data_IF_659956927745
#
_entry.id   IF_659956927745
#
_cell.length_a   1.000
_cell.length_b   1.000
_cell.length_c   1.000
_cell.angle_alpha   90.00
_cell.angle_beta   90.00
_cell.angle_gamma   90.00
#
_symmetry.space_group_name_H-M   'P 1'
#
loop_
_entity.id
_entity.type
_entity.pdbx_description
1 polymer ?
#
# COMPACT_ATOMS: atom_id res chain seq x y z
N UNK A 1 20.99 -42.38 14.11
CA UNK A 1 20.57 -44.35 13.93
C UNK A 1 20.48 -44.56 15.58
N UNK A 2 21.77 -44.29 16.34
CA UNK A 2 21.75 -45.08 17.60
C UNK A 2 20.52 -45.19 18.68
N UNK A 3 20.08 -43.07 18.38
CA UNK A 3 18.57 -42.94 18.78
C UNK A 3 17.49 -43.63 18.78
N UNK A 4 17.49 -44.56 17.46
CA UNK A 4 16.50 -45.01 17.28
C UNK A 4 16.43 -46.43 16.78
N UNK A 5 17.74 -47.24 17.52
CA UNK A 5 18.03 -48.76 17.24
C UNK A 5 18.23 -49.46 16.21
N UNK A 6 18.79 -48.32 15.05
CA UNK A 6 18.64 -48.62 13.63
C UNK A 6 17.03 -48.55 13.09
N UNK A 7 16.02 -47.90 13.52
CA UNK A 7 14.88 -47.66 12.98
C UNK A 7 14.88 -46.91 11.66
N UNK A 8 15.18 -45.51 12.16
CA UNK A 8 15.34 -44.60 11.83
C UNK A 8 13.52 -43.21 12.40
N UNK A 9 13.80 -42.02 11.96
CA UNK A 9 12.62 -41.42 12.09
C UNK A 9 11.31 -41.24 11.90
N UNK A 10 10.14 -40.77 12.67
CA UNK A 10 9.04 -41.16 11.77
C UNK A 10 8.45 -40.07 11.25
N UNK A 11 9.31 -38.71 11.68
CA UNK A 11 9.96 -37.52 11.04
C UNK A 11 11.01 -36.73 11.06
N UNK A 12 11.47 -35.89 9.89
CA UNK A 12 12.49 -34.96 10.12
C UNK A 12 11.88 -33.71 9.36
N UNK A 13 12.48 -32.32 10.17
CA UNK A 13 12.06 -31.46 10.29
C UNK A 13 13.31 -30.70 9.66
N UNK A 14 13.26 -29.96 8.76
CA UNK A 14 14.61 -29.46 8.00
C UNK A 14 14.54 -27.69 8.59
N UNK A 15 15.15 -26.96 9.16
CA UNK A 15 15.03 -25.67 9.65
C UNK A 15 16.69 -25.12 9.39
N UNK A 16 17.43 -25.83 8.27
CA UNK A 16 18.75 -25.16 8.07
C UNK A 16 18.30 -24.14 6.86
N UNK A 17 19.38 -23.37 6.80
CA UNK A 17 19.74 -22.50 5.58
C UNK A 17 20.71 -22.76 4.98
N UNK A 18 20.38 -23.38 3.93
CA UNK A 18 22.05 -23.48 2.96
C UNK A 18 21.51 -23.73 1.33
N UNK A 19 23.01 -24.01 0.55
CA UNK A 19 22.34 -24.04 -0.50
C UNK A 19 22.90 -25.91 -1.33
N UNK A 20 23.17 -26.30 -0.35
CA UNK A 20 23.93 -28.03 -0.33
C UNK A 20 22.02 -28.57 -0.58
N UNK A 21 22.64 -29.62 -1.20
CA UNK A 21 21.65 -30.75 -1.21
C UNK A 21 21.88 -31.95 -0.25
N UNK A 22 22.60 -31.92 0.56
CA UNK A 22 23.08 -33.29 1.75
C UNK A 22 21.84 -33.08 2.68
N UNK A 23 21.49 -31.68 2.91
CA UNK A 23 20.96 -32.18 4.48
C UNK A 23 19.62 -32.54 3.93
N UNK A 24 18.75 -32.53 2.33
CA UNK A 24 17.39 -33.10 2.21
C UNK A 24 18.35 -34.89 2.07
N UNK A 25 19.34 -35.02 1.79
CA UNK A 25 19.84 -36.87 1.73
C UNK A 25 19.51 -37.29 3.05
N UNK A 26 20.44 -36.15 4.08
CA UNK A 26 20.52 -36.50 5.44
C UNK A 26 19.46 -37.14 5.96
N UNK A 27 18.59 -35.99 5.50
CA UNK A 27 16.75 -36.20 6.37
C UNK A 27 16.57 -37.61 6.18
N UNK A 28 16.43 -37.82 4.19
CA UNK A 28 16.21 -39.07 3.83
C UNK A 28 16.73 -40.26 4.89
N UNK A 29 18.33 -40.14 4.82
CA UNK A 29 18.88 -41.40 5.20
C UNK A 29 18.61 -41.66 7.30
N UNK A 30 18.19 -40.13 7.37
CA UNK A 30 17.93 -40.55 9.14
C UNK A 30 16.62 -40.78 9.31
N UNK A 31 15.71 -40.63 8.14
CA UNK A 31 13.98 -40.92 8.35
C UNK A 31 14.15 -42.75 8.38
N UNK A 32 12.80 -43.36 8.45
CA UNK A 32 12.54 -44.91 8.12
C UNK A 32 11.70 -44.78 7.64
N UNK A 33 10.96 -45.92 6.99
CA UNK A 33 10.70 -46.67 5.55
C UNK A 33 9.05 -46.00 6.01
N UNK A 34 8.21 -45.25 4.84
CA UNK A 34 7.73 -44.19 5.05
C UNK A 34 7.57 -42.78 6.06
N UNK A 35 8.85 -42.84 6.65
CA UNK A 35 8.84 -41.42 7.21
C UNK A 35 8.41 -40.14 5.94
N UNK A 36 8.40 -39.11 7.12
CA UNK A 36 7.86 -37.65 6.40
C UNK A 36 8.76 -36.74 6.77
N UNK A 37 9.52 -36.05 5.58
CA UNK A 37 10.25 -34.84 5.87
C UNK A 37 9.58 -33.25 5.74
N UNK A 38 9.71 -32.97 6.56
CA UNK A 38 9.35 -31.66 6.29
C UNK A 38 10.34 -30.32 6.10
N UNK A 39 10.53 -29.53 5.14
CA UNK A 39 11.50 -28.45 5.05
C UNK A 39 10.79 -27.08 5.72
N UNK A 40 11.26 -26.71 6.85
CA UNK A 40 10.35 -24.91 6.65
C UNK A 40 11.93 -24.22 6.62
N UNK A 41 12.67 -24.27 6.29
CA UNK A 41 14.13 -23.58 5.67
C UNK A 41 14.15 -23.75 4.24
N UNK A 42 15.52 -23.35 4.01
CA UNK A 42 16.09 -22.98 2.69
C UNK A 42 17.09 -24.31 2.03
N UNK A 43 16.83 -24.90 1.16
CA UNK A 43 18.01 -25.56 1.11
C UNK A 43 17.78 -26.24 -0.40
N UNK A 44 18.97 -26.96 -0.83
CA UNK A 44 19.10 -27.69 -2.41
C UNK A 44 17.98 -28.32 -1.98
N UNK A 45 16.93 -28.75 -3.25
CA UNK A 45 16.20 -29.65 -3.69
C UNK A 45 16.36 -30.48 -4.49
N UNK A 46 17.23 -30.98 -5.13
CA UNK A 46 17.59 -31.58 -5.80
C UNK A 46 17.52 -33.54 -4.91
N UNK A 47 16.40 -33.87 -5.33
CA UNK A 47 16.17 -35.27 -4.44
C UNK A 47 16.54 -36.55 -4.89
N UNK A 48 17.10 -36.97 -4.07
CA UNK A 48 17.96 -38.52 -4.82
C UNK A 48 16.41 -39.45 -4.82
N UNK A 49 16.26 -39.88 -6.40
CA UNK A 49 15.24 -40.84 -6.15
C UNK A 49 15.65 -42.04 -5.82
N UNK A 50 16.74 -42.45 -5.19
CA UNK A 50 17.09 -44.12 -4.57
C UNK A 50 16.81 -43.57 -3.10
N UNK A 51 17.31 -42.87 -2.56
CA UNK A 51 16.96 -42.64 -1.06
C UNK A 51 15.16 -42.40 -0.33
N UNK A 52 14.29 -41.82 -1.63
CA UNK A 52 13.19 -41.67 -0.92
C UNK A 52 12.34 -42.56 -1.58
N UNK A 53 12.85 -43.09 -2.84
CA UNK A 53 12.06 -44.71 -3.32
C UNK A 53 11.78 -45.92 -2.26
N UNK A 54 13.15 -46.08 -1.80
CA UNK A 54 13.70 -47.42 -1.20
C UNK A 54 13.11 -47.16 0.23
N UNK A 55 12.48 -46.28 0.61
CA UNK A 55 12.06 -45.68 1.94
C UNK A 55 10.77 -45.57 1.94
N UNK A 56 9.71 -45.32 0.82
CA UNK A 56 8.97 -44.61 0.63
C UNK A 56 8.62 -43.64 1.32
N UNK A 57 9.55 -42.27 0.95
CA UNK A 57 9.52 -41.08 2.13
C UNK A 57 8.39 -40.39 1.23
N UNK A 58 8.35 -39.47 2.27
CA UNK A 58 7.36 -38.15 1.51
C UNK A 58 7.58 -37.28 2.54
N UNK A 59 7.93 -35.69 1.05
CA UNK A 59 8.30 -34.38 1.79
C UNK A 59 7.20 -33.92 1.45
N UNK A 60 7.11 -32.51 2.14
CA UNK A 60 6.13 -31.23 2.40
C UNK A 60 6.98 -30.15 2.75
N UNK A 61 6.85 -29.08 2.28
CA UNK A 61 7.47 -27.74 2.11
C UNK A 61 6.55 -27.15 3.32
N UNK A 62 6.65 -26.80 4.51
CA UNK A 62 5.89 -25.84 5.22
C UNK A 62 6.12 -24.07 5.35
N UNK A 63 5.03 -23.47 5.44
CA UNK A 63 4.64 -22.51 4.98
C UNK A 63 4.98 -22.00 6.32
N UNK A 64 6.51 -21.14 6.44
CA UNK A 64 7.15 -20.35 7.76
C UNK A 64 6.62 -20.36 8.93
N UNK A 65 5.02 -20.18 8.95
CA UNK A 65 4.29 -19.43 10.25
C UNK A 65 2.89 -19.93 10.16
N UNK A 66 2.70 -21.09 8.81
CA UNK A 66 1.21 -21.62 8.45
C UNK A 66 0.32 -20.61 8.06
N UNK A 67 -1.09 -21.57 7.89
CA UNK A 67 -1.99 -20.24 7.09
C UNK A 67 -2.05 -19.47 7.64
N UNK A 68 -2.79 -18.21 6.83
CA UNK A 68 -2.42 -16.32 6.70
C UNK A 68 -1.49 -15.99 5.76
N UNK A 69 0.04 -16.95 6.60
CA UNK A 69 0.37 -16.03 4.95
C UNK A 69 0.34 -15.72 3.42
N UNK A 70 0.74 -14.83 3.14
CA UNK A 70 0.04 -14.20 2.12
C UNK A 70 -1.51 -14.53 1.78
N UNK A 71 -1.79 -14.52 2.90
CA UNK A 71 -3.73 -14.07 2.35
C UNK A 71 -4.06 -12.61 3.01
N UNK A 72 -4.40 -11.32 2.26
CA UNK A 72 -4.11 -10.31 2.28
C UNK A 72 -5.60 -10.09 3.29
N UNK A 73 -6.53 -11.07 3.55
CA UNK A 73 -7.93 -10.90 4.42
C UNK A 73 -6.99 -11.33 5.75
N UNK A 74 -6.50 -12.45 6.01
CA UNK A 74 -5.74 -12.56 7.41
C UNK A 74 -4.87 -11.40 7.45
N UNK A 75 -3.61 -11.66 6.66
CA UNK A 75 -2.44 -10.76 7.13
C UNK A 75 -2.57 -9.00 7.48
N UNK A 76 -3.56 -9.15 6.68
CA UNK A 76 -4.12 -7.01 6.52
C UNK A 76 -5.33 -7.14 7.23
N UNK A 77 -6.18 -7.69 7.24
CA UNK A 77 -8.01 -7.35 7.32
C UNK A 77 -8.00 -7.67 8.55
N UNK A 78 -6.98 -8.80 9.43
CA UNK A 78 -7.16 -9.35 10.48
C UNK A 78 -8.35 -9.97 10.78
N UNK A 79 -8.83 -11.05 9.59
CA UNK A 79 -9.54 -11.89 10.18
C UNK A 79 -9.28 -13.31 9.82
N UNK A 80 -9.17 -14.03 11.31
CA UNK A 80 -9.07 -15.08 11.19
C UNK A 80 -9.83 -16.34 10.91
N UNK A 81 -8.84 -17.59 10.46
CA UNK A 81 -9.74 -18.28 9.67
C UNK A 81 -10.51 -19.30 11.18
N UNK A 82 -11.40 -19.75 10.70
CA UNK A 82 -12.60 -20.21 11.94
C UNK A 82 -11.73 -21.82 12.80
N UNK A 83 -11.67 -21.69 13.82
CA UNK A 83 -10.78 -22.51 14.59
C UNK A 83 -11.17 -23.73 14.45
N UNK A 84 -13.00 -24.28 14.14
CA UNK A 84 -13.04 -25.65 13.63
C UNK A 84 -12.12 -26.14 12.18
N UNK A 85 -12.26 -25.30 11.74
CA UNK A 85 -11.54 -25.59 10.10
C UNK A 85 -9.88 -25.17 10.36
N UNK A 86 -9.43 -24.60 10.87
CA UNK A 86 -8.18 -24.25 10.71
C UNK A 86 -7.23 -24.22 12.06
N UNK A 87 -7.11 -24.75 12.90
CA UNK A 87 -6.74 -25.39 14.08
C UNK A 87 -5.70 -24.03 14.42
N UNK A 88 -4.45 -24.09 13.56
CA UNK A 88 -3.50 -23.65 13.41
C UNK A 88 -3.39 -22.41 12.87
N UNK A 89 -3.17 -21.32 13.01
CA UNK A 89 -2.69 -19.82 12.17
C UNK A 89 -1.40 -19.07 13.08
N UNK A 90 -1.40 -18.30 12.01
CA UNK A 90 -0.02 -17.53 12.25
C UNK A 90 -0.19 -16.89 13.56
N UNK A 91 -0.81 -16.10 13.67
CA UNK A 91 -1.80 -15.54 15.19
C UNK A 91 -1.50 -17.17 16.47
N UNK A 92 -2.49 -17.77 16.51
CA UNK A 92 -2.25 -18.62 17.16
C UNK A 92 -0.45 -19.53 17.43
N UNK A 93 0.19 -19.48 16.59
CA UNK A 93 1.35 -19.96 16.96
C UNK A 93 1.89 -19.06 17.34
N UNK A 94 2.00 -17.51 17.13
CA UNK A 94 2.56 -16.88 17.99
C UNK A 94 2.34 -16.19 19.17
N UNK A 95 0.79 -16.62 19.60
CA UNK A 95 0.08 -16.81 20.88
C UNK A 95 0.41 -18.02 21.63
N UNK A 96 0.30 -19.09 21.25
CA UNK A 96 0.98 -20.09 21.56
C UNK A 96 2.45 -20.28 22.07
N UNK A 97 3.58 -19.96 21.76
CA UNK A 97 4.96 -19.60 22.36
C UNK A 97 5.00 -18.03 22.90
N UNK A 98 3.89 -17.06 22.70
CA UNK A 98 4.28 -16.22 23.87
C UNK A 98 3.62 -16.79 25.28
N UNK A 99 2.34 -17.79 24.69
CA UNK A 99 1.75 -18.17 26.22
C UNK A 99 3.26 -19.43 26.86
N UNK A 100 3.71 -19.91 26.09
CA UNK A 100 4.83 -20.97 26.55
C UNK A 100 5.94 -20.08 27.11
N UNK A 101 6.47 -19.11 26.61
CA UNK A 101 7.43 -18.11 27.47
C UNK A 101 6.79 -17.93 28.78
N UNK A 102 5.47 -17.66 28.70
CA UNK A 102 4.56 -16.98 29.79
C UNK A 102 5.02 -17.75 31.03
N UNK A 103 4.60 -19.23 30.54
CA UNK A 103 4.78 -20.37 31.32
C UNK A 103 5.91 -21.02 31.70
N UNK A 104 6.92 -20.21 31.28
CA UNK A 104 8.31 -21.17 31.27
C UNK A 104 8.67 -22.31 31.13
N UNK A 105 7.30 -23.06 29.73
CA UNK A 105 7.75 -24.04 29.17
C UNK A 105 9.11 -23.95 27.84
N UNK A 106 8.82 -22.61 27.38
CA UNK A 106 10.40 -22.37 26.75
C UNK A 106 11.04 -21.26 27.47
N UNK A 107 12.09 -21.75 28.05
CA UNK A 107 13.26 -20.93 28.62
C UNK A 107 13.87 -19.85 27.44
N UNK A 108 13.60 -18.73 27.80
CA UNK A 108 14.51 -17.59 26.85
C UNK A 108 15.77 -16.99 27.38
N UNK A 109 15.59 -16.74 28.79
CA UNK A 109 16.60 -15.75 29.44
C UNK A 109 17.58 -16.61 28.77
N UNK A 110 18.10 -17.43 29.32
CA UNK A 110 19.84 -17.99 28.86
C UNK A 110 20.15 -17.59 27.00
N UNK A 111 19.03 -17.51 26.33
CA UNK A 111 19.64 -17.07 25.67
C UNK A 111 19.87 -15.06 24.99
N UNK A 112 19.20 -14.50 25.75
CA UNK A 112 19.34 -12.96 26.13
C UNK A 112 21.22 -12.77 26.46
N UNK A 113 21.74 -12.55 25.41
CA UNK A 113 23.76 -12.00 25.81
C UNK A 113 23.88 -10.88 26.28
N UNK A 114 23.16 -9.78 25.92
CA UNK A 114 23.10 -8.32 25.96
C UNK A 114 21.82 -7.75 26.04
N UNK A 115 21.05 -6.52 26.46
CA UNK A 115 20.35 -5.37 26.89
C UNK A 115 20.56 -4.50 26.07
N UNK A 116 20.16 -3.74 25.28
CA UNK A 116 21.03 -2.58 24.96
C UNK A 116 20.12 -1.19 24.57
N UNK A 117 20.14 -0.13 25.01
CA UNK A 117 18.98 0.89 24.67
C UNK A 117 18.78 1.18 23.74
N UNK A 118 17.41 1.67 23.14
CA UNK A 118 17.30 1.52 22.08
C UNK A 118 18.30 2.66 20.84
N UNK A 119 18.46 3.62 22.00
CA UNK A 119 18.90 4.90 21.17
C UNK A 119 20.65 4.11 20.98
N UNK A 120 20.79 3.13 21.09
CA UNK A 120 22.22 2.69 21.00
C UNK A 120 22.10 0.96 20.12
N UNK A 121 20.87 1.43 19.47
CA UNK A 121 20.63 0.11 18.41
C UNK A 121 21.63 -0.48 17.32
N UNK A 122 23.03 0.60 17.37
CA UNK A 122 24.36 0.61 16.44
C UNK A 122 25.12 -0.36 17.01
N UNK A 123 25.30 -0.85 18.58
CA UNK A 123 25.82 -1.84 18.95
C UNK A 123 25.65 -3.28 18.40
N UNK A 124 23.87 -3.48 18.39
CA UNK A 124 23.65 -5.00 17.66
C UNK A 124 23.75 -4.60 16.40
N UNK A 125 23.16 -3.60 15.34
CA UNK A 125 23.31 -3.80 13.97
C UNK A 125 24.54 -3.78 13.22
N UNK A 126 25.57 -2.70 13.73
CA UNK A 126 26.34 -2.69 12.98
C UNK A 126 27.75 -3.60 13.70
N UNK A 127 27.38 -4.41 14.39
CA UNK A 127 28.07 -5.71 14.68
C UNK A 127 27.38 -7.41 14.59
N UNK A 128 26.37 -7.02 13.72
CA UNK A 128 25.65 -8.39 13.07
C UNK A 128 26.47 -8.86 12.57
N UNK A 129 26.90 -10.20 13.17
CA UNK A 129 27.78 -11.23 11.93
C UNK A 129 29.03 -11.24 12.22
N UNK A 130 29.42 -10.32 13.26
CA UNK A 130 31.09 -10.13 13.84
C UNK A 130 31.55 -10.51 15.41
N UNK A 131 29.52 -10.31 16.17
CA UNK A 131 29.44 -10.66 17.58
C UNK A 131 29.23 -11.37 17.97
N UNK A 132 29.57 -12.54 19.18
CA UNK A 132 29.12 -13.57 19.68
C UNK A 132 27.99 -13.52 20.45
N UNK A 133 27.29 -12.52 20.35
CA UNK A 133 25.71 -12.11 21.03
C UNK A 133 24.77 -13.36 20.31
N UNK A 134 23.94 -14.15 20.80
CA UNK A 134 22.60 -15.05 20.73
C UNK A 134 21.58 -14.62 20.63
N UNK A 135 21.26 -13.73 21.28
CA UNK A 135 20.22 -13.14 21.00
C UNK A 135 20.45 -11.48 21.60
N UNK A 136 19.70 -10.47 21.22
CA UNK A 136 19.77 -8.96 21.89
C UNK A 136 18.02 -8.72 22.11
N UNK A 137 18.56 -7.79 23.78
CA UNK A 137 17.05 -7.47 23.49
C UNK A 137 17.48 -5.91 23.86
N UNK A 138 16.37 -5.10 22.56
CA UNK A 138 16.06 -3.38 22.62
C UNK A 138 15.52 -3.19 24.06
N UNK A 139 15.54 -2.15 25.31
CA UNK A 139 15.22 -1.51 25.80
C UNK A 139 14.38 -0.40 25.45
N UNK A 140 12.80 0.04 25.58
CA UNK A 140 12.17 0.94 25.25
C UNK A 140 11.44 1.56 26.00
N UNK A 141 12.70 1.62 27.67
CA UNK A 141 11.45 2.12 28.92
C UNK A 141 11.83 3.34 29.09
N UNK A 142 12.35 3.99 28.62
CA UNK A 142 12.85 6.00 28.36
C UNK A 142 12.48 6.21 27.65
N UNK A 143 11.48 6.05 26.50
CA UNK A 143 10.79 6.68 25.01
C UNK A 143 9.68 7.06 25.03
N UNK A 144 9.68 8.59 25.13
CA UNK A 144 8.45 8.99 24.30
C UNK A 144 8.08 9.11 23.26
N UNK A 145 7.11 8.26 22.91
CA UNK A 145 6.84 8.09 21.75
C UNK A 145 5.98 9.55 20.91
N UNK A 146 7.01 9.70 19.98
CA UNK A 146 5.75 10.86 18.89
C UNK A 146 5.53 10.10 17.66
N UNK A 147 4.35 10.78 17.28
CA UNK A 147 3.74 10.34 15.55
C UNK A 147 4.61 11.16 15.22
N UNK A 148 5.13 12.51 15.13
CA UNK A 148 6.37 13.50 14.47
C UNK A 148 7.45 13.32 14.88
N UNK A 149 7.77 13.49 13.48
CA UNK A 149 9.42 13.57 13.63
C UNK A 149 9.89 15.04 13.02
N UNK A 150 10.57 16.03 13.64
CA UNK A 150 11.65 17.33 12.79
C UNK A 150 12.61 16.56 11.85
N UNK A 151 12.69 16.49 10.94
CA UNK A 151 13.60 16.05 10.29
C UNK A 151 14.00 17.54 9.44
N UNK A 152 14.26 18.43 9.37
CA UNK A 152 14.63 19.59 8.95
C UNK A 152 14.66 20.95 9.88
N UNK A 153 15.53 21.24 10.58
CA UNK A 153 15.48 22.81 11.14
C UNK A 153 16.11 23.95 10.80
N UNK A 154 16.71 23.68 9.44
CA UNK A 154 17.61 24.84 8.71
C UNK A 154 16.88 24.91 7.11
N UNK A 155 15.90 26.38 6.95
CA UNK A 155 15.71 26.91 5.91
C UNK A 155 16.17 28.62 6.02
N UNK A 156 17.52 28.26 5.44
CA UNK A 156 18.19 29.60 5.09
C UNK A 156 17.22 30.37 4.89
N UNK A 157 16.67 31.47 5.58
CA UNK A 157 15.80 32.72 5.43
C UNK A 157 15.90 33.54 4.09
N UNK A 158 14.69 32.81 3.88
CA UNK A 158 14.09 33.47 2.63
C UNK A 158 13.11 33.57 2.30
N UNK A 159 11.87 33.62 3.56
CA UNK A 159 10.46 33.31 3.03
C UNK A 159 9.96 34.80 3.58
N UNK A 160 10.61 36.26 3.05
CA UNK A 160 10.25 37.21 3.49
C UNK A 160 8.74 37.94 2.98
N UNK A 161 7.87 36.43 2.52
CA UNK A 161 6.41 37.09 2.49
C UNK A 161 5.88 36.28 3.59
N UNK A 162 5.50 37.17 4.39
CA UNK A 162 4.37 36.52 5.67
C UNK A 162 3.07 36.10 5.60
N UNK A 163 2.37 36.31 4.00
CA UNK A 163 1.25 35.81 3.50
C UNK A 163 1.48 34.44 3.29
N UNK A 164 2.56 33.40 3.05
CA UNK A 164 2.07 31.95 2.16
C UNK A 164 2.01 31.32 3.36
N UNK A 165 0.63 31.15 3.42
CA UNK A 165 0.89 29.86 4.84
C UNK A 165 0.79 28.64 4.17
N UNK A 166 1.37 27.39 4.88
CA UNK A 166 1.98 26.47 4.41
C UNK A 166 1.50 25.50 3.58
N UNK A 167 2.37 24.17 3.23
CA UNK A 167 1.94 22.97 2.59
C UNK A 167 2.01 21.29 3.04
N UNK A 168 0.96 20.70 3.07
CA UNK A 168 0.85 19.43 4.08
C UNK A 168 0.54 18.66 2.88
N UNK A 169 1.46 17.20 2.40
CA UNK A 169 0.90 15.94 1.61
C UNK A 169 1.16 14.84 1.93
N UNK A 170 -0.23 14.57 1.92
CA UNK A 170 -0.80 13.26 2.85
C UNK A 170 -0.79 12.20 1.86
N UNK A 171 -0.07 11.14 2.27
CA UNK A 171 0.14 9.96 1.53
C UNK A 171 1.52 10.19 0.77
N UNK A 172 2.45 9.01 1.13
CA UNK A 172 4.03 9.15 0.84
C UNK A 172 4.08 7.99 -0.37
N UNK A 173 3.16 7.39 -1.14
CA UNK A 173 3.18 6.47 -1.85
C UNK A 173 3.51 6.69 -2.99
N UNK A 174 4.09 5.77 -3.79
CA UNK A 174 4.86 6.13 -5.60
C UNK A 174 4.75 7.25 -6.35
N UNK A 175 3.26 7.94 -6.00
CA UNK A 175 2.39 8.99 -6.88
C UNK A 175 3.23 9.91 -6.57
N UNK A 176 3.92 10.28 -5.20
CA UNK A 176 4.07 11.47 -4.20
C UNK A 176 5.36 11.56 -4.59
N UNK A 177 6.03 10.42 -4.58
CA UNK A 177 7.59 10.14 -4.85
C UNK A 177 7.76 10.21 -6.20
N UNK A 178 7.69 10.04 -6.68
CA UNK A 178 8.04 10.12 -8.20
C UNK A 178 7.38 11.22 -9.08
N UNK A 179 6.39 11.97 -8.46
CA UNK A 179 5.61 12.95 -9.45
C UNK A 179 5.41 13.94 -8.51
N UNK A 180 4.48 14.30 -7.80
CA UNK A 180 4.54 15.27 -6.77
C UNK A 180 5.42 15.90 -6.03
N UNK A 181 6.58 15.33 -5.40
CA UNK A 181 7.55 16.11 -4.67
C UNK A 181 8.17 16.81 -5.64
N UNK A 182 8.72 16.01 -7.01
CA UNK A 182 9.60 16.52 -7.95
C UNK A 182 9.24 17.98 -8.35
N UNK A 183 7.91 17.91 -8.78
CA UNK A 183 7.18 19.02 -9.44
C UNK A 183 7.17 20.27 -8.18
N UNK A 184 6.24 19.98 -7.03
CA UNK A 184 6.67 21.13 -5.76
C UNK A 184 8.02 21.91 -5.71
N UNK A 185 9.27 20.87 -6.02
CA UNK A 185 10.45 20.93 -5.30
C UNK A 185 10.67 22.55 -6.68
N UNK A 186 10.11 22.52 -7.60
CA UNK A 186 10.28 22.89 -8.85
C UNK A 186 9.77 24.14 -8.49
N UNK A 187 8.60 23.89 -8.21
CA UNK A 187 7.60 25.42 -7.75
C UNK A 187 7.94 26.50 -6.58
N UNK A 188 9.03 25.93 -5.92
CA UNK A 188 9.59 26.63 -4.95
C UNK A 188 8.12 26.23 -3.51
N UNK A 189 7.70 25.09 -3.56
CA UNK A 189 6.07 25.46 -2.69
C UNK A 189 6.83 25.15 -1.16
N UNK A 190 6.54 25.74 -0.44
CA UNK A 190 6.58 25.61 1.03
C UNK A 190 5.99 24.43 1.76
N UNK A 191 6.56 23.21 1.85
CA UNK A 191 6.42 21.99 2.11
C UNK A 191 6.76 21.89 3.61
N UNK A 192 5.84 21.77 4.69
CA UNK A 192 6.07 21.89 5.68
C UNK A 192 5.78 20.42 6.74
N UNK A 193 4.27 19.53 6.21
CA UNK A 193 4.53 18.10 6.77
C UNK A 193 4.31 17.07 5.46
N UNK A 194 4.58 15.98 5.61
CA UNK A 194 4.65 14.59 5.20
C UNK A 194 3.81 13.95 6.02
N UNK A 195 2.60 13.19 5.63
CA UNK A 195 1.65 12.26 6.41
C UNK A 195 1.94 11.11 6.01
N UNK A 196 2.38 9.85 6.67
CA UNK A 196 2.05 8.59 6.25
C UNK A 196 1.85 8.09 7.13
N UNK A 197 0.85 6.74 6.63
CA UNK A 197 0.69 5.48 7.81
C UNK A 197 2.11 4.44 8.25
N UNK A 198 3.03 4.86 7.38
CA UNK A 198 4.77 4.18 7.79
C UNK A 198 5.00 5.13 8.32
N UNK A 199 6.08 5.54 9.43
CA UNK A 199 6.67 6.31 9.73
C UNK A 199 7.99 7.03 8.44
N UNK A 200 8.29 5.51 8.21
CA UNK A 200 9.58 5.35 7.53
C UNK A 200 9.77 5.48 5.96
N UNK A 201 8.96 5.59 5.38
CA UNK A 201 8.87 5.82 3.92
C UNK A 201 8.29 7.72 4.00
N UNK A 202 7.68 7.93 5.04
CA UNK A 202 7.33 9.58 5.03
C UNK A 202 8.77 9.99 5.35
N UNK A 203 9.28 9.30 6.34
CA UNK A 203 10.94 10.15 6.97
C UNK A 203 11.67 10.20 5.48
N UNK A 204 12.07 9.10 5.22
CA UNK A 204 12.77 9.30 3.48
C UNK A 204 12.59 10.02 3.28
N UNK A 205 11.11 10.45 2.36
CA UNK A 205 10.87 11.27 1.58
C UNK A 205 11.07 12.93 2.38
N UNK A 206 11.05 13.09 3.10
CA UNK A 206 11.12 14.31 4.18
C UNK A 206 12.92 14.55 4.18
N UNK A 207 13.61 13.81 4.48
CA UNK A 207 14.97 14.13 4.51
C UNK A 207 15.23 14.58 2.51
N UNK A 208 14.51 13.73 2.14
CA UNK A 208 15.22 14.01 0.25
C UNK A 208 14.99 14.89 0.25
N UNK A 209 13.56 15.09 0.58
CA UNK A 209 12.91 16.33 -0.25
C UNK A 209 12.78 18.06 0.62
N UNK A 210 13.73 18.05 1.91
CA UNK A 210 13.74 18.92 2.54
C UNK A 210 12.67 18.95 3.48
N UNK A 211 11.33 18.47 3.74
CA UNK A 211 10.32 18.74 4.41
C UNK A 211 10.50 18.84 5.94
N UNK A 212 10.12 19.92 6.97
CA UNK A 212 10.50 20.18 8.05
C UNK A 212 9.57 19.04 8.77
N UNK A 213 8.17 18.43 8.80
CA UNK A 213 8.25 17.51 9.37
C UNK A 213 7.51 16.07 8.85
N UNK A 214 7.69 15.12 9.49
CA UNK A 214 7.20 13.85 9.01
C UNK A 214 6.01 13.21 10.14
N UNK A 215 4.97 12.77 9.83
CA UNK A 215 3.97 12.77 11.00
C UNK A 215 3.16 11.48 10.36
N UNK A 216 2.34 10.27 11.23
CA UNK A 216 1.56 9.86 11.18
C UNK A 216 0.66 10.19 11.85
N UNK A 217 0.37 11.38 12.11
CA UNK A 217 -0.67 11.59 12.43
C UNK A 217 -1.48 13.23 11.62
N UNK A 218 -2.68 12.68 11.20
CA UNK A 218 -3.13 13.46 10.31
C UNK A 218 -4.14 14.61 10.64
N UNK A 219 -4.20 14.27 11.83
CA UNK A 219 -4.94 15.68 13.01
C UNK A 219 -4.06 16.43 13.71
N UNK A 220 -2.47 16.34 13.38
CA UNK A 220 -1.84 17.62 13.48
C UNK A 220 -1.71 18.59 12.62
N UNK A 221 -2.13 17.88 10.90
CA UNK A 221 -1.83 19.02 10.20
C UNK A 221 -3.23 19.52 9.65
N UNK A 222 -4.39 19.23 10.09
CA UNK A 222 -6.03 19.61 10.05
C UNK A 222 -5.50 20.43 11.23
N UNK A 223 -5.49 20.63 12.95
CA UNK A 223 -5.08 21.55 13.60
C UNK A 223 -4.09 22.67 13.51
N UNK A 224 -2.85 22.44 12.56
CA UNK A 224 -2.08 23.28 12.51
C UNK A 224 -2.27 24.51 11.67
N UNK A 225 -2.67 26.03 12.60
CA UNK A 225 -2.89 27.10 12.11
C UNK A 225 -1.92 28.03 11.06
N UNK A 226 -0.61 27.22 10.89
CA UNK A 226 0.17 27.62 9.54
C UNK A 226 0.23 27.04 8.13
N UNK A 227 -0.43 25.69 8.45
CA UNK A 227 -1.00 25.17 7.31
C UNK A 227 -2.62 25.44 6.59
N UNK A 228 -2.17 26.06 5.31
CA UNK A 228 -3.68 26.24 4.81
C UNK A 228 -4.12 25.39 3.41
N UNK A 229 -3.03 24.34 2.96
CA UNK A 229 -3.31 23.53 2.01
C UNK A 229 -3.02 21.98 2.34
N UNK A 230 -3.52 21.15 1.86
CA UNK A 230 -3.42 19.89 2.26
C UNK A 230 -3.59 19.20 0.97
N UNK A 231 -2.61 18.41 0.37
CA UNK A 231 -2.41 17.78 -0.85
C UNK A 231 -2.75 15.90 -0.62
N UNK A 232 -3.51 15.12 -1.04
CA UNK A 232 -4.27 13.97 -0.48
C UNK A 232 -3.48 13.17 -1.93
N UNK A 233 -2.85 12.31 -1.37
CA UNK A 233 -2.53 11.47 -2.57
C UNK A 233 -1.89 10.09 -2.14
N UNK A 234 -3.51 9.65 -1.14
CA UNK A 234 -3.40 8.19 -0.38
C UNK A 234 -4.13 7.35 -1.66
N UNK A 235 -4.46 6.21 -0.94
CA UNK A 235 -5.44 5.08 -1.71
C UNK A 235 -6.84 6.04 -1.90
N UNK A 236 -7.26 5.75 -2.83
CA UNK A 236 -8.82 5.87 -3.30
C UNK A 236 -9.85 6.24 -1.84
N UNK A 237 -10.16 4.60 -1.26
CA UNK A 237 -10.77 4.87 0.11
C UNK A 237 -10.36 6.33 1.25
N UNK A 238 -9.68 6.59 1.52
CA UNK A 238 -9.08 7.30 1.92
C UNK A 238 -9.33 9.07 1.79
N UNK A 239 -9.56 9.04 0.25
CA UNK A 239 -9.88 10.16 -0.12
C UNK A 239 -11.00 10.66 0.00
N UNK A 240 -12.25 10.96 0.11
CA UNK A 240 -13.61 11.07 0.77
C UNK A 240 -13.40 11.19 1.99
N UNK A 241 -12.86 10.57 3.28
CA UNK A 241 -12.99 11.19 5.11
C UNK A 241 -12.05 12.44 5.11
N UNK A 242 -10.51 11.71 4.62
CA UNK A 242 -9.39 12.55 4.31
C UNK A 242 -9.92 14.89 3.99
N UNK A 243 -10.75 14.51 2.37
CA UNK A 243 -10.78 15.60 2.08
C UNK A 243 -12.29 16.74 2.74
N UNK A 244 -12.56 15.65 3.44
CA UNK A 244 -13.87 16.24 4.44
C UNK A 244 -13.56 16.70 5.48
N UNK A 245 -12.56 15.80 6.14
CA UNK A 245 -11.74 16.43 7.32
C UNK A 245 -10.79 18.06 7.42
N UNK A 246 -10.49 17.89 6.08
CA UNK A 246 -9.50 19.21 5.47
C UNK A 246 -10.28 20.06 5.20
N UNK A 247 -11.57 20.04 4.55
CA UNK A 247 -12.44 21.29 4.22
C UNK A 247 -13.15 21.86 5.80
N UNK A 248 -13.59 20.66 6.60
CA UNK A 248 -14.16 21.39 7.93
C UNK A 248 -12.92 22.12 8.67
N UNK A 249 -11.98 21.62 8.31
CA UNK A 249 -10.97 22.72 9.36
C UNK A 249 -9.87 23.74 8.71
N UNK A 250 -11.30 24.38 7.95
CA UNK A 250 -11.18 25.24 6.58
C UNK A 250 -9.84 25.09 5.94
N UNK A 251 -8.70 24.00 5.66
CA UNK A 251 -7.86 23.97 4.39
C UNK A 251 -8.39 23.52 2.84
N UNK A 252 -7.60 24.47 2.22
CA UNK A 252 -7.84 24.11 0.67
C UNK A 252 -7.13 22.78 0.71
N UNK A 253 -7.56 22.21 -0.43
CA UNK A 253 -7.62 20.79 -0.53
C UNK A 253 -7.62 20.43 -1.87
N UNK A 254 -5.95 20.58 -2.29
CA UNK A 254 -5.87 18.84 -3.70
C UNK A 254 -6.26 17.54 -3.30
N UNK A 255 -6.83 16.75 -4.14
CA UNK A 255 -7.16 15.57 -3.90
C UNK A 255 -6.80 14.85 -5.37
N UNK A 256 -6.31 13.90 -5.26
CA UNK A 256 -6.00 12.96 -6.46
C UNK A 256 -7.04 12.09 -6.76
N UNK A 257 -7.16 12.20 -8.23
CA UNK A 257 -8.35 11.15 -8.86
C UNK A 257 -8.72 9.98 -7.63
N UNK A 258 -9.61 8.91 -7.58
CA UNK A 258 -11.18 10.12 -7.93
C UNK A 258 -11.14 10.74 -6.55
N UNK A 259 -12.02 11.70 -6.19
CA UNK A 259 -12.70 12.35 -5.46
C UNK A 259 -13.10 11.29 -4.28
N UNK A 260 -14.49 10.15 -4.79
CA UNK A 260 -14.81 9.41 -3.70
C UNK A 260 -15.22 8.49 -4.85
N UNK A 261 -15.37 7.45 -4.21
CA UNK A 261 -15.70 5.82 -4.72
C UNK A 261 -17.22 5.61 -4.45
N UNK A 262 -18.09 6.70 -4.33
CA UNK A 262 -19.98 6.30 -4.56
C UNK A 262 -20.19 7.41 -4.33
N UNK A 263 -21.74 7.78 -4.24
CA UNK A 263 -22.39 8.59 -4.08
C UNK A 263 -22.45 9.12 -2.76
N UNK A 264 -22.29 8.58 -1.72
CA UNK A 264 -22.62 8.93 -0.24
C UNK A 264 -21.44 9.78 0.32
N UNK A 265 -20.08 9.13 -0.30
CA UNK A 265 -19.18 9.74 -0.23
C UNK A 265 -18.74 10.88 -0.72
N UNK A 266 -19.47 10.99 -1.99
CA UNK A 266 -19.36 12.31 -2.52
C UNK A 266 -20.47 13.61 -2.34
N UNK A 267 -22.02 13.13 -1.89
CA UNK A 267 -22.65 13.88 -0.90
C UNK A 267 -21.87 14.60 0.50
N UNK A 268 -21.40 13.87 0.76
CA UNK A 268 -20.65 14.11 2.04
C UNK A 268 -19.31 15.20 1.66
N UNK A 269 -18.31 15.14 0.58
CA UNK A 269 -17.76 15.86 0.79
C UNK A 269 -17.98 17.08 0.10
N UNK A 270 -19.47 17.38 -0.59
CA UNK A 270 -19.62 18.31 -1.55
C UNK A 270 -20.66 19.09 -0.23
N UNK A 271 -21.39 18.81 1.05
CA UNK A 271 -22.07 19.37 2.14
C UNK A 271 -20.33 19.64 2.53
N UNK A 272 -19.44 19.41 3.43
CA UNK A 272 -18.26 19.98 3.65
C UNK A 272 -17.89 20.94 2.52
N UNK A 273 -17.98 21.06 1.36
CA UNK A 273 -17.49 21.84 0.77
C UNK A 273 -18.03 23.34 0.39
N UNK A 274 -19.50 23.12 0.48
CA UNK A 274 -20.21 24.25 0.76
C UNK A 274 -19.99 24.76 2.14
N UNK A 275 -19.74 24.21 3.18
CA UNK A 275 -19.58 24.82 4.12
C UNK A 275 -17.90 25.40 4.63
N UNK A 276 -17.01 24.96 4.26
CA UNK A 276 -15.72 25.15 4.74
C UNK A 276 -15.25 26.64 4.04
N UNK A 277 -15.77 27.11 2.80
CA UNK A 277 -15.31 28.69 2.79
C UNK A 277 -13.73 28.07 1.93
N UNK A 278 -13.22 26.80 1.93
CA UNK A 278 -12.18 26.63 1.55
C UNK A 278 -12.23 26.22 -0.33
N UNK A 279 -11.26 25.77 -0.72
CA UNK A 279 -11.09 25.38 -1.97
C UNK A 279 -10.58 24.13 -2.22
N UNK A 280 -11.14 23.27 -3.24
CA UNK A 280 -11.28 22.12 -3.42
C UNK A 280 -10.99 21.74 -5.43
N UNK A 281 -9.95 20.91 -5.54
CA UNK A 281 -9.48 20.90 -6.76
C UNK A 281 -9.14 18.96 -7.01
N UNK A 282 -9.58 18.78 -7.87
CA UNK A 282 -9.42 17.19 -8.12
C UNK A 282 -8.51 16.92 -9.19
N UNK A 283 -7.36 16.33 -8.97
CA UNK A 283 -6.11 15.80 -9.94
C UNK A 283 -6.54 15.52 -11.21
N UNK A 284 -7.29 15.90 -11.90
CA UNK A 284 -7.98 15.59 -13.26
C UNK A 284 -6.11 16.28 -13.94
N UNK A 285 -5.17 15.75 -14.31
CA UNK A 285 -3.82 16.36 -14.83
C UNK A 285 -3.75 16.62 -16.31
N UNK A 286 -5.02 15.49 -16.76
CA UNK A 286 -4.97 16.05 -18.68
C UNK A 286 -5.35 16.95 -18.86
N UNK A 287 -6.40 17.55 -18.35
CA UNK A 287 -6.81 18.85 -19.26
C UNK A 287 -5.98 20.04 -19.09
N UNK A 288 -4.89 19.68 -17.71
CA UNK A 288 -3.71 20.64 -18.19
C UNK A 288 -2.64 20.40 -19.16
N UNK A 289 -2.72 19.25 -19.19
CA UNK A 289 -1.52 19.00 -20.41
C UNK A 289 -1.60 20.21 -21.88
N UNK A 290 -0.29 20.42 -22.41
CA UNK A 290 0.03 21.44 -23.11
C UNK A 290 -0.66 20.86 -24.17
N UNK A 291 -0.95 19.68 -24.35
CA UNK A 291 -1.53 19.19 -25.75
C UNK A 291 -3.12 19.66 -25.47
N UNK A 292 -3.75 18.98 -24.42
CA UNK A 292 -4.88 19.32 -24.13
C UNK A 292 -5.28 20.75 -24.36
N UNK A 293 -4.28 21.66 -23.71
CA UNK A 293 -4.58 23.23 -23.71
C UNK A 293 -4.54 23.78 -25.16
N UNK A 294 -3.62 23.06 -25.93
CA UNK A 294 -3.77 23.20 -28.08
C UNK A 294 -4.96 23.04 -28.65
N UNK A 295 -5.46 21.56 -27.86
CA UNK A 295 -6.55 20.90 -28.42
C UNK A 295 -8.06 21.39 -28.39
N UNK A 296 -7.94 21.87 -26.94
CA UNK A 296 -9.21 23.40 -26.37
C UNK A 296 -8.98 24.81 -26.84
N UNK A 297 -7.89 25.13 -27.28
CA UNK A 297 -7.62 26.24 -28.04
C UNK A 297 -8.12 26.01 -29.50
N UNK A 298 -8.31 25.01 -30.54
CA UNK A 298 -8.36 24.67 -31.80
C UNK A 298 -10.08 24.54 -32.00
N UNK A 299 -10.44 23.96 -30.89
CA UNK A 299 -12.20 23.86 -30.84
C UNK A 299 -12.65 24.88 -30.89
N UNK A 300 -12.18 26.08 -29.94
CA UNK A 300 -12.56 27.03 -29.69
C UNK A 300 -13.53 26.97 -28.54
N UNK A 301 -14.30 28.01 -28.15
CA UNK A 301 -15.16 28.43 -26.91
C UNK A 301 -16.90 28.03 -27.45
N UNK A 302 -17.11 28.04 -28.60
CA UNK A 302 -18.51 27.80 -29.42
C UNK A 302 -19.00 27.03 -28.36
N UNK A 303 -20.86 27.34 -28.92
CA UNK A 303 -21.70 26.22 -28.57
C UNK A 303 -21.76 25.33 -29.54
N UNK A 304 -21.13 24.80 -30.71
CA UNK A 304 -21.32 24.32 -31.94
C UNK A 304 -20.69 22.73 -30.48
N UNK A 305 -22.04 22.07 -30.99
CA UNK A 305 -21.79 20.42 -30.81
C UNK A 305 -20.83 19.66 -31.25
N UNK A 306 -19.66 19.06 -30.67
CA UNK A 306 -19.30 18.11 -30.94
C UNK A 306 -18.94 16.55 -30.74
N UNK A 307 -18.37 15.94 -31.05
CA UNK A 307 -18.16 14.39 -30.76
C UNK A 307 -16.87 14.02 -30.45
N UNK A 308 -16.48 13.94 -29.11
CA UNK A 308 -15.22 13.31 -28.69
C UNK A 308 -15.47 11.76 -28.33
N UNK A 309 -14.20 11.25 -28.94
CA UNK A 309 -14.00 9.77 -28.62
C UNK A 309 -12.93 9.62 -28.08
N UNK A 310 -12.53 8.81 -26.79
CA UNK A 310 -11.38 8.35 -25.89
C UNK A 310 -11.52 6.85 -26.25
N UNK A 311 -10.65 6.73 -26.68
CA UNK A 311 -10.20 4.57 -26.55
C UNK A 311 -8.83 4.83 -26.47
N UNK A 312 -8.69 4.18 -24.78
CA UNK A 312 -7.55 3.73 -24.32
C UNK A 312 -7.30 1.94 -24.28
N UNK A 313 -5.96 1.87 -23.91
CA UNK A 313 -5.78 0.98 -23.30
C UNK A 313 -4.72 1.23 -22.24
N UNK A 314 -5.40 0.84 -20.61
CA UNK A 314 -4.19 1.33 -19.08
C UNK A 314 -3.84 0.31 -18.68
N UNK A 315 -3.68 -1.32 -19.75
CA UNK A 315 -2.69 -2.25 -19.44
C UNK A 315 -3.43 -2.90 -18.13
N UNK A 316 -3.39 -4.47 -18.16
CA UNK A 316 -3.43 -5.34 -17.06
C UNK A 316 -3.08 -4.99 -15.72
N UNK A 317 -3.70 -4.91 -14.59
CA UNK A 317 -3.06 -5.55 -13.51
C UNK A 317 -3.25 -6.17 -12.41
N UNK A 318 -2.06 -7.22 -11.89
CA UNK A 318 -2.41 -8.37 -11.41
C UNK A 318 -3.67 -7.97 -10.20
N UNK A 319 -4.40 -9.29 -10.25
CA UNK A 319 -5.93 -9.11 -9.66
C UNK A 319 -5.49 -8.92 -7.92
N UNK A 320 -4.08 -9.48 -7.52
CA UNK A 320 -4.55 -9.14 -5.96
C UNK A 320 -3.71 -7.53 -5.60
N UNK A 321 -3.88 -7.03 -6.46
CA UNK A 321 -3.40 -5.47 -6.27
C UNK A 321 -4.68 -4.78 -5.14
N UNK A 322 -4.45 -3.64 -5.00
CA UNK A 322 -5.29 -3.20 -4.04
C UNK A 322 -6.56 -1.93 -4.62
N UNK A 323 -6.45 -1.81 -5.82
CA UNK A 323 -6.93 -0.87 -7.20
C UNK A 323 -8.32 -2.07 -7.11
N UNK A 324 -8.67 -3.12 -7.36
CA UNK A 324 -9.02 -4.01 -7.55
C UNK A 324 -9.95 -4.38 -6.65
N UNK A 325 -9.96 -4.21 -4.99
CA UNK A 325 -10.63 -4.57 -4.23
C UNK A 325 -11.58 -3.12 -4.17
N UNK A 326 -12.91 -3.50 -4.11
CA UNK A 326 -14.13 -2.73 -4.35
C UNK A 326 -14.37 -1.48 -3.20
N UNK A 327 -14.00 -1.61 -1.93
CA UNK A 327 -13.72 -0.75 -0.92
C UNK A 327 -12.58 -0.29 -0.85
N UNK A 328 -11.40 -0.59 -1.48
CA UNK A 328 -9.92 0.14 -0.95
C UNK A 328 -9.76 1.12 -2.52
N UNK A 329 -10.09 0.52 -3.80
CA UNK A 329 -9.27 1.46 -4.76
C UNK A 329 -10.95 1.23 -5.57
N UNK A 330 -11.93 0.46 -5.56
CA UNK A 330 -13.41 1.06 -6.33
C UNK A 330 -13.56 0.50 -7.86
N UNK A 331 -12.27 -0.31 -7.98
CA UNK A 331 -12.51 -0.94 -9.39
C UNK A 331 -11.29 0.24 -10.45
N UNK A 332 -11.38 -0.55 -11.77
CA UNK A 332 -10.53 0.26 -12.86
C UNK A 332 -11.25 1.31 -13.37
N UNK A 333 -12.95 0.94 -13.53
CA UNK A 333 -13.55 2.27 -13.84
C UNK A 333 -14.05 3.44 -13.32
N UNK A 334 -13.82 3.56 -12.18
CA UNK A 334 -14.20 4.58 -11.43
C UNK A 334 -12.65 4.97 -10.95
N UNK A 335 -11.09 4.34 -11.10
CA UNK A 335 -10.27 4.77 -11.04
C UNK A 335 -10.01 5.50 -12.37
N UNK A 336 -9.87 4.81 -13.64
CA UNK A 336 -8.91 5.02 -14.49
C UNK A 336 -10.27 6.11 -15.66
N UNK A 337 -11.21 5.38 -15.56
CA UNK A 337 -12.19 5.84 -16.91
C UNK A 337 -12.50 7.37 -16.46
N UNK A 338 -12.55 7.92 -15.48
CA UNK A 338 -13.03 9.25 -14.53
C UNK A 338 -11.97 10.13 -15.43
N UNK A 339 -10.70 9.75 -15.69
CA UNK A 339 -9.39 10.76 -16.09
C UNK A 339 -10.13 11.40 -17.56
N UNK A 340 -10.56 10.52 -18.36
CA UNK A 340 -11.15 10.24 -19.84
C UNK A 340 -12.73 11.00 -19.76
N UNK A 341 -13.77 10.96 -18.69
CA UNK A 341 -14.41 11.42 -18.58
C UNK A 341 -14.37 13.01 -18.59
N UNK A 342 -13.32 13.53 -17.36
CA UNK A 342 -13.07 14.71 -17.26
C UNK A 342 -12.86 15.42 -18.65
N UNK A 343 -11.64 14.59 -19.36
CA UNK A 343 -11.15 15.22 -20.24
C UNK A 343 -12.17 15.65 -21.51
N UNK A 344 -12.94 14.72 -21.72
CA UNK A 344 -13.78 14.99 -22.58
C UNK A 344 -15.23 16.32 -22.33
N UNK A 345 -15.43 16.32 -20.94
CA UNK A 345 -15.98 17.27 -20.32
C UNK A 345 -15.51 18.53 -20.46
N UNK A 346 -14.14 18.54 -20.22
CA UNK A 346 -13.44 20.07 -20.54
C UNK A 346 -13.30 20.25 -22.04
N UNK A 347 -13.17 19.20 -22.90
CA UNK A 347 -13.15 19.79 -24.29
C UNK A 347 -14.66 20.13 -24.77
N UNK A 348 -15.93 19.33 -24.17
CA UNK A 348 -17.34 20.00 -24.61
C UNK A 348 -17.93 21.17 -24.02
N UNK A 349 -16.95 21.19 -22.73
CA UNK A 349 -17.10 22.55 -21.53
C UNK A 349 -19.02 22.74 -21.18
N UNK A 350 -19.56 21.41 -21.22
CA UNK A 350 -20.68 21.00 -20.62
C UNK A 350 -20.63 20.04 -19.61
N UNK A 351 -22.03 20.05 -18.69
CA UNK A 351 -22.34 19.22 -18.11
C UNK A 351 -22.85 17.53 -19.21
N UNK A 352 -22.32 16.48 -17.90
CA UNK A 352 -22.75 15.18 -18.63
C UNK A 352 -24.36 15.17 -18.16
N UNK A 353 -25.58 15.01 -18.68
CA UNK A 353 -26.76 14.82 -18.64
C UNK A 353 -27.39 12.99 -19.06
N UNK A 354 -26.95 12.28 -19.58
CA UNK A 354 -27.22 10.61 -19.37
C UNK A 354 -25.51 10.61 -19.92
N UNK A 355 -25.75 8.86 -19.59
CA UNK A 355 -24.83 8.02 -19.17
C UNK A 355 -25.50 6.38 -19.85
N UNK A 356 -24.81 5.99 -21.18
CA UNK A 356 -24.97 4.87 -21.67
C UNK A 356 -23.90 3.99 -21.14
N UNK A 357 -23.98 2.94 -20.33
CA UNK A 357 -22.47 2.15 -20.14
C UNK A 357 -22.44 0.68 -20.35
N UNK A 358 -21.97 -0.28 -21.60
CA UNK A 358 -21.90 -1.53 -21.25
C UNK A 358 -20.84 -2.08 -20.87
N UNK A 359 -20.39 -3.12 -20.15
CA UNK A 359 -18.80 -3.69 -19.72
C UNK A 359 -18.50 -5.13 -20.54
N UNK A 360 -17.75 -5.31 -20.42
CA UNK A 360 -17.49 -6.65 -21.27
C UNK A 360 -16.99 -7.58 -20.15
N UNK A 361 -18.28 -8.91 -21.15
CA UNK A 361 -17.97 -10.08 -20.22
C UNK A 361 -19.37 -10.71 -20.02
N UNK A 362 -19.16 -11.92 -19.66
CA UNK A 362 -20.81 -12.75 -19.52
C UNK A 362 -21.25 -11.98 -18.21
N UNK A 363 -19.97 -12.20 -17.00
CA UNK A 363 -20.53 -11.38 -15.65
C UNK A 363 -19.60 -10.02 -15.16
N UNK A 364 -20.00 -8.98 -15.94
CA UNK A 364 -19.85 -7.90 -15.84
C UNK A 364 -19.36 -7.12 -14.61
N UNK A 365 -19.97 -7.80 -13.21
CA UNK A 365 -20.09 -7.49 -11.97
C UNK A 365 -19.03 -8.05 -11.62
N UNK A 366 -17.81 -9.08 -12.05
CA UNK A 366 -16.97 -9.73 -11.34
C UNK A 366 -15.69 -9.17 -12.47
N UNK A 367 -15.84 -7.87 -12.95
CA UNK A 367 -14.84 -7.36 -13.66
C UNK A 367 -14.92 -6.08 -13.71
N UNK A 368 -14.27 -5.18 -13.67
CA UNK A 368 -14.19 -3.71 -13.47
C UNK A 368 -13.45 -3.24 -14.48
N UNK A 369 -12.66 -4.05 -15.45
CA UNK A 369 -11.56 -3.75 -15.94
C UNK A 369 -11.66 -2.91 -17.38
N UNK A 370 -13.48 -3.28 -17.95
CA UNK A 370 -13.09 -2.83 -19.24
C UNK A 370 -14.67 -2.80 -19.41
N UNK A 371 -14.70 -1.44 -19.91
CA UNK A 371 -16.12 -0.71 -20.35
C UNK A 371 -16.52 -0.04 -21.34
N UNK A 372 -17.50 0.36 -22.30
CA UNK A 372 -17.35 1.53 -23.82
C UNK A 372 -18.65 2.09 -22.60
N UNK A 373 -18.47 3.43 -22.90
CA UNK A 373 -19.03 4.34 -22.01
C UNK A 373 -19.69 5.66 -23.20
N UNK A 374 -20.84 5.75 -23.05
CA UNK A 374 -21.52 6.94 -24.10
C UNK A 374 -22.06 8.07 -23.14
N UNK A 375 -21.23 9.14 -23.26
CA UNK A 375 -21.85 10.52 -22.96
C UNK A 375 -22.95 11.17 -23.68
N UNK A 376 -23.81 11.94 -22.92
CA UNK A 376 -24.53 13.09 -23.61
C UNK A 376 -24.34 14.43 -23.05
N UNK A 377 -24.16 15.15 -23.31
CA UNK A 377 -24.08 16.50 -23.05
C UNK A 377 -25.25 17.65 -22.86
N UNK A 378 -25.30 18.37 -22.06
CA UNK A 378 -26.30 19.38 -21.76
C UNK A 378 -26.64 20.10 -23.34
N UNK A 379 -25.02 20.94 -24.19
CA UNK A 379 -24.52 21.60 -25.10
C UNK A 379 -25.07 20.80 -26.29
N UNK A 380 -25.98 19.43 -26.53
CA UNK A 380 -25.91 18.55 -27.07
C UNK A 380 -24.75 17.55 -27.85
N UNK A 381 -23.53 18.13 -27.15
CA UNK A 381 -22.22 17.59 -27.59
C UNK A 381 -22.10 16.02 -27.09
N UNK A 382 -21.50 14.90 -27.78
CA UNK A 382 -21.54 13.71 -27.77
C UNK A 382 -20.30 13.13 -26.83
N UNK A 383 -19.60 12.12 -26.03
CA UNK A 383 -18.79 11.88 -26.02
C UNK A 383 -18.72 10.42 -25.91
N UNK A 384 -17.52 9.94 -26.37
CA UNK A 384 -17.46 8.27 -26.50
C UNK A 384 -16.15 8.06 -25.25
N UNK A 385 -16.21 6.89 -24.50
CA UNK A 385 -15.30 6.86 -23.60
C UNK A 385 -15.08 5.01 -23.63
N UNK A 386 -14.12 4.40 -24.54
CA UNK A 386 -13.86 3.21 -24.52
C UNK A 386 -12.67 2.77 -23.59
N UNK A 387 -13.19 2.37 -22.54
CA UNK A 387 -11.65 1.78 -21.50
C UNK A 387 -11.57 0.27 -21.69
N UNK A 388 -10.58 -0.17 -21.98
CA UNK A 388 -9.80 -1.51 -22.10
C UNK A 388 -8.79 -1.71 -20.73
N UNK A 389 -8.33 -2.91 -20.22
CA UNK A 389 -7.56 -3.06 -19.49
C UNK A 389 -6.91 -4.21 -19.90
N UNK A 390 -7.68 -5.02 -20.56
CA UNK A 390 -6.96 -6.76 -20.79
C UNK A 390 -7.57 -7.40 -22.31
N UNK A 391 -6.10 -6.93 -22.69
CA UNK A 391 -6.42 -7.75 -24.53
C UNK A 391 -5.75 -8.96 -24.03
N UNK A 392 -6.53 -9.83 -24.51
CA UNK A 392 -5.69 -11.43 -23.76
C UNK A 392 -6.98 -12.01 -25.25
#
# INVERSE_FOLDING_TARGET
MQLTDGVGADGVIITASTKSNDVISQAAQMSRKRGRIILVGVIGLELSRAEFYEKELSFQVSCSYGPGRYDEDYETKGNDYPLPFVRWTEKRNFETILSSISKKYIEVDPLITEVVELKDYLKIYGEIGSSKSIASLLNYSDITYSNTITVSQNRGGNSSNKSNKGVAIVGAGNFTKMTMLPAMKNLGMDLQYIVSSGGLSGTTLAKKFQIIQSTTDYDQVLKDANINTVMITTRHHLHAPMVKAALMAGKNVFVEKPLALNNEELKDIINAYNTSGATLTVGFNRRFSPHALKMKKAIGYGDTPINVIATMNAGAIPPDVWVHDLKVGGGRIIGEACHFIDLISYFTGSKVVSVCMNAMGINPEENTDNASILLKYENGSNGGNKLLCKWK
#
